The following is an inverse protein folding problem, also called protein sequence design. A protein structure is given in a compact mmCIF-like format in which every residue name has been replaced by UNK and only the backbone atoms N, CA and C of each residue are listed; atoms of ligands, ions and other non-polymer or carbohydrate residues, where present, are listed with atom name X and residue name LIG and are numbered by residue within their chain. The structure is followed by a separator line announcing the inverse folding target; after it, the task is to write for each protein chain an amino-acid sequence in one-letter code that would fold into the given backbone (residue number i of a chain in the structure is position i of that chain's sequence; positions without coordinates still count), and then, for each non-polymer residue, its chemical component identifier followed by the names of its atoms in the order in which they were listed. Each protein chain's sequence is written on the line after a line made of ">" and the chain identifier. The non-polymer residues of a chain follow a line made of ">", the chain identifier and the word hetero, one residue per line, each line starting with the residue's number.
data_IF_632698226897
#
_entry.id   IF_632698226897
#
_cell.length_a   1.000
_cell.length_b   1.000
_cell.length_c   1.000
_cell.angle_alpha   90.00
_cell.angle_beta   90.00
_cell.angle_gamma   90.00
#
_symmetry.space_group_name_H-M   'P 1'
#
loop_
_entity.id
_entity.type
_entity.pdbx_description
1 polymer ?
2 non-polymer ?
3 non-polymer ?
4 non-polymer ?
5 non-polymer ?
6 water ?
#
# COMPACT_ATOMS: atom_id res chain seq x y z
N UNK A 1 15.83 23.01 2.12
CA UNK A 1 15.05 21.73 2.10
C UNK A 1 14.02 21.70 0.96
N UNK A 2 14.27 20.83 -0.01
CA UNK A 2 13.38 20.63 -1.16
C UNK A 2 12.32 19.56 -0.84
N UNK A 3 11.09 19.77 -1.30
CA UNK A 3 9.99 18.85 -0.97
C UNK A 3 9.31 18.22 -2.19
N UNK A 4 8.98 16.94 -2.09
CA UNK A 4 8.47 16.20 -3.24
C UNK A 4 7.20 15.40 -3.00
N UNK A 5 6.24 15.59 -3.90
CA UNK A 5 4.93 14.94 -3.85
C UNK A 5 4.88 13.65 -4.69
N UNK A 6 4.12 12.66 -4.22
CA UNK A 6 3.91 11.42 -4.97
C UNK A 6 2.51 10.87 -4.81
N UNK A 7 2.05 10.15 -5.83
CA UNK A 7 0.71 9.54 -5.83
C UNK A 7 0.79 8.09 -6.24
N UNK A 8 -0.07 7.26 -5.65
CA UNK A 8 -0.16 5.84 -5.99
C UNK A 8 -1.59 5.35 -5.99
N UNK A 9 -1.85 4.34 -6.82
CA UNK A 9 -3.19 3.77 -6.93
C UNK A 9 -3.10 2.29 -7.28
N UNK A 10 -3.89 1.47 -6.59
CA UNK A 10 -3.90 0.03 -6.85
C UNK A 10 -5.25 -0.65 -6.65
N UNK A 11 -5.46 -1.73 -7.40
CA UNK A 11 -6.67 -2.54 -7.31
C UNK A 11 -6.30 -4.03 -7.33
N UNK A 12 -7.00 -4.82 -6.52
CA UNK A 12 -6.93 -6.29 -6.59
C UNK A 12 -8.31 -6.92 -6.44
N UNK A 13 -8.51 -8.05 -7.10
CA UNK A 13 -9.81 -8.70 -7.18
C UNK A 13 -9.97 -9.79 -6.12
N UNK A 14 -11.21 -10.04 -5.71
CA UNK A 14 -11.50 -11.10 -4.75
C UNK A 14 -11.46 -12.48 -5.39
N UNK A 15 -11.11 -13.48 -4.60
CA UNK A 15 -11.01 -14.85 -5.08
C UNK A 15 -10.44 -15.79 -4.03
N UNK A 16 -11.01 -16.99 -3.96
CA UNK A 16 -10.56 -18.00 -3.01
C UNK A 16 -10.94 -17.70 -1.57
N UNK A 17 -10.17 -18.30 -0.66
CA UNK A 17 -10.44 -18.24 0.78
C UNK A 17 -9.84 -16.99 1.41
N UNK A 18 -10.54 -16.42 2.39
CA UNK A 18 -9.94 -15.41 3.26
C UNK A 18 -8.76 -16.01 4.02
N UNK A 19 -7.97 -15.19 4.71
CA UNK A 19 -8.23 -13.76 4.86
C UNK A 19 -7.59 -12.93 3.76
N UNK A 20 -7.56 -11.62 3.97
CA UNK A 20 -6.86 -10.72 3.07
C UNK A 20 -5.77 -10.01 3.88
N UNK A 21 -4.69 -9.62 3.21
CA UNK A 21 -3.69 -8.79 3.87
C UNK A 21 -3.87 -7.39 3.31
N UNK A 22 -4.10 -6.43 4.21
CA UNK A 22 -4.23 -5.02 3.84
C UNK A 22 -3.42 -4.20 4.82
N UNK A 23 -2.47 -3.42 4.30
CA UNK A 23 -1.56 -2.63 5.13
C UNK A 23 -0.76 -3.50 6.08
N UNK A 24 -0.40 -4.70 5.63
CA UNK A 24 0.34 -5.65 6.45
C UNK A 24 -0.54 -6.48 7.38
N UNK A 25 -1.74 -5.97 7.66
CA UNK A 25 -2.66 -6.61 8.60
C UNK A 25 -3.49 -7.71 7.94
N UNK A 26 -3.49 -8.88 8.57
CA UNK A 26 -4.30 -10.01 8.14
C UNK A 26 -5.73 -9.84 8.67
N UNK A 27 -6.68 -9.67 7.75
CA UNK A 27 -8.06 -9.34 8.08
C UNK A 27 -9.01 -10.44 7.60
N UNK A 28 -9.85 -10.96 8.49
CA UNK A 28 -10.78 -12.03 8.12
C UNK A 28 -11.88 -11.52 7.19
N UNK A 29 -12.15 -12.29 6.15
CA UNK A 29 -13.18 -11.99 5.15
C UNK A 29 -13.53 -13.27 4.39
N UNK A 30 -14.76 -13.36 3.90
CA UNK A 30 -15.24 -14.55 3.19
C UNK A 30 -14.40 -14.90 1.96
N UNK A 31 -14.08 -13.90 1.15
CA UNK A 31 -13.18 -14.07 0.00
C UNK A 31 -11.77 -13.62 0.38
N UNK A 32 -10.78 -14.12 -0.37
CA UNK A 32 -9.40 -13.63 -0.29
C UNK A 32 -9.10 -12.76 -1.49
N UNK A 33 -7.86 -12.31 -1.64
CA UNK A 33 -7.48 -11.48 -2.79
C UNK A 33 -6.54 -12.18 -3.77
N UNK A 34 -6.94 -12.20 -5.05
CA UNK A 34 -6.11 -12.76 -6.13
C UNK A 34 -4.87 -11.92 -6.38
N UNK A 35 -3.70 -12.55 -6.30
CA UNK A 35 -2.43 -11.81 -6.38
C UNK A 35 -1.24 -12.67 -6.80
N UNK A 36 -0.23 -12.02 -7.37
CA UNK A 36 1.07 -12.65 -7.57
C UNK A 36 1.98 -12.47 -6.35
N UNK A 37 1.80 -11.37 -5.63
CA UNK A 37 2.38 -11.21 -4.29
C UNK A 37 1.32 -11.59 -3.26
N UNK A 38 1.22 -10.83 -2.17
CA UNK A 38 0.17 -11.08 -1.18
C UNK A 38 -1.08 -10.21 -1.40
N UNK A 39 -1.09 -9.44 -2.49
CA UNK A 39 -2.29 -8.69 -2.90
C UNK A 39 -2.66 -7.51 -2.04
N UNK A 40 -1.69 -7.06 -1.24
CA UNK A 40 -1.86 -5.94 -0.33
C UNK A 40 -1.95 -4.62 -1.09
N UNK A 41 -3.16 -4.26 -1.53
CA UNK A 41 -3.39 -3.01 -2.27
C UNK A 41 -2.92 -1.77 -1.52
N UNK A 42 -3.13 -1.74 -0.21
CA UNK A 42 -2.76 -0.59 0.60
C UNK A 42 -1.26 -0.30 0.50
N UNK A 43 -0.45 -1.34 0.68
CA UNK A 43 0.99 -1.19 0.64
C UNK A 43 1.52 -0.96 -0.77
N UNK A 44 0.91 -1.61 -1.76
CA UNK A 44 1.26 -1.39 -3.16
C UNK A 44 1.06 0.07 -3.52
N UNK A 45 -0.12 0.59 -3.21
CA UNK A 45 -0.47 1.98 -3.52
C UNK A 45 0.45 2.96 -2.80
N UNK A 46 0.82 2.62 -1.56
CA UNK A 46 1.75 3.43 -0.78
C UNK A 46 3.13 3.43 -1.41
N UNK A 47 3.59 2.25 -1.81
CA UNK A 47 4.89 2.11 -2.43
C UNK A 47 4.99 2.94 -3.71
N UNK A 48 3.97 2.87 -4.56
CA UNK A 48 3.93 3.68 -5.77
C UNK A 48 3.96 5.18 -5.47
N UNK A 49 3.20 5.59 -4.45
CA UNK A 49 3.17 7.00 -4.04
C UNK A 49 4.56 7.47 -3.61
N UNK A 50 5.24 6.62 -2.84
CA UNK A 50 6.59 6.90 -2.37
C UNK A 50 7.61 6.92 -3.51
N UNK A 51 7.59 5.88 -4.35
CA UNK A 51 8.49 5.80 -5.51
C UNK A 51 8.28 6.97 -6.46
N UNK A 52 7.02 7.25 -6.77
CA UNK A 52 6.67 8.36 -7.65
C UNK A 52 7.18 9.70 -7.16
N UNK A 53 7.13 9.91 -5.85
CA UNK A 53 7.67 11.12 -5.25
C UNK A 53 9.18 11.20 -5.44
N UNK A 54 9.85 10.05 -5.35
CA UNK A 54 11.29 9.97 -5.57
C UNK A 54 11.63 9.79 -7.05
N UNK A 55 10.63 9.97 -7.92
CA UNK A 55 10.74 9.72 -9.36
C UNK A 55 11.54 8.45 -9.69
N UNK A 56 11.04 7.31 -9.22
CA UNK A 56 11.66 6.01 -9.48
C UNK A 56 10.72 5.03 -10.20
N UNK A 57 9.61 5.55 -10.74
CA UNK A 57 8.67 4.74 -11.52
C UNK A 57 7.56 4.15 -10.68
N UNK A 58 7.46 2.83 -10.69
CA UNK A 58 6.48 2.11 -9.87
C UNK A 58 7.07 0.79 -9.35
N UNK A 59 6.27 0.02 -8.61
CA UNK A 59 6.70 -1.30 -8.10
C UNK A 59 7.04 -2.27 -9.22
N UNK A 60 6.19 -2.29 -10.25
CA UNK A 60 6.40 -3.15 -11.41
C UNK A 60 7.68 -2.85 -12.16
N UNK A 61 8.16 -1.61 -12.02
CA UNK A 61 9.43 -1.20 -12.61
C UNK A 61 10.60 -1.68 -11.76
N UNK A 62 10.53 -1.44 -10.45
CA UNK A 62 11.56 -1.90 -9.51
C UNK A 62 11.62 -3.42 -9.36
N UNK A 63 10.45 -4.05 -9.34
CA UNK A 63 10.35 -5.50 -9.14
C UNK A 63 9.49 -6.09 -10.25
N UNK A 64 10.11 -6.45 -11.38
CA UNK A 64 9.39 -7.01 -12.53
C UNK A 64 8.50 -8.20 -12.15
N UNK A 65 7.35 -8.31 -12.81
CA UNK A 65 6.34 -9.35 -12.53
C UNK A 65 6.88 -10.79 -12.62
N UNK A 66 8.11 -10.93 -13.10
CA UNK A 66 8.75 -12.22 -13.35
C UNK A 66 10.05 -12.41 -12.54
N UNK A 67 10.94 -11.41 -12.63
CA UNK A 67 12.32 -11.41 -12.09
C UNK A 67 12.65 -12.30 -10.87
N UNK A 68 13.82 -12.96 -10.90
CA UNK A 68 14.35 -13.67 -9.72
C UNK A 68 14.64 -12.81 -8.47
N UNK A 69 15.37 -11.69 -8.63
CA UNK A 69 15.89 -10.87 -7.50
C UNK A 69 14.98 -10.76 -6.26
N UNK A 70 13.85 -10.06 -6.40
CA UNK A 70 12.80 -9.98 -5.37
C UNK A 70 11.50 -10.58 -5.92
N UNK A 71 11.29 -11.88 -5.65
CA UNK A 71 10.23 -12.66 -6.30
C UNK A 71 9.16 -13.19 -5.34
N UNK A 72 7.89 -13.08 -5.77
CA UNK A 72 6.73 -13.61 -5.04
C UNK A 72 6.70 -13.36 -3.54
N UNK A 73 7.23 -12.21 -3.12
CA UNK A 73 7.37 -11.85 -1.71
C UNK A 73 6.14 -11.12 -1.17
N UNK A 74 6.12 -10.88 0.14
CA UNK A 74 5.05 -10.10 0.76
C UNK A 74 5.36 -8.61 0.63
N UNK A 75 4.30 -7.81 0.51
CA UNK A 75 4.41 -6.39 0.16
C UNK A 75 5.17 -5.51 1.16
N UNK A 76 5.32 -5.98 2.39
CA UNK A 76 6.09 -5.25 3.40
C UNK A 76 7.58 -5.24 3.08
N UNK A 77 8.08 -6.34 2.52
CA UNK A 77 9.46 -6.43 2.04
C UNK A 77 9.68 -5.47 0.88
N UNK A 78 8.78 -5.52 -0.10
CA UNK A 78 8.83 -4.61 -1.24
C UNK A 78 8.80 -3.15 -0.78
N UNK A 79 7.95 -2.85 0.19
CA UNK A 79 7.86 -1.50 0.75
C UNK A 79 9.18 -1.07 1.38
N UNK A 80 9.74 -1.93 2.23
CA UNK A 80 11.01 -1.64 2.92
C UNK A 80 12.16 -1.48 1.94
N UNK A 81 12.16 -2.31 0.91
CA UNK A 81 13.18 -2.28 -0.13
C UNK A 81 13.12 -0.98 -0.93
N UNK A 82 11.93 -0.61 -1.38
CA UNK A 82 11.73 0.65 -2.08
C UNK A 82 12.15 1.85 -1.22
N UNK A 83 11.88 1.77 0.08
CA UNK A 83 12.24 2.85 1.00
C UNK A 83 13.75 2.94 1.17
N UNK A 84 14.41 1.78 1.12
CA UNK A 84 15.86 1.72 1.14
C UNK A 84 16.40 2.53 -0.05
N UNK A 85 15.88 2.25 -1.25
CA UNK A 85 16.23 2.96 -2.48
C UNK A 85 15.93 4.46 -2.42
N UNK A 86 14.75 4.80 -1.91
CA UNK A 86 14.31 6.19 -1.83
C UNK A 86 15.23 6.97 -0.88
N UNK A 87 15.74 6.28 0.14
CA UNK A 87 16.67 6.90 1.07
C UNK A 87 18.07 7.02 0.49
N UNK A 88 18.48 6.01 -0.28
CA UNK A 88 19.76 6.02 -0.97
C UNK A 88 19.90 7.26 -1.86
N UNK A 89 18.79 7.70 -2.47
CA UNK A 89 18.78 8.94 -3.25
C UNK A 89 18.71 10.19 -2.38
N UNK A 90 18.73 10.01 -1.06
CA UNK A 90 18.83 11.12 -0.12
C UNK A 90 17.52 11.75 0.33
N UNK A 91 16.46 10.95 0.37
CA UNK A 91 15.16 11.45 0.83
C UNK A 91 14.80 10.94 2.22
N UNK A 92 14.17 11.80 3.01
CA UNK A 92 13.52 11.39 4.25
C UNK A 92 12.02 11.58 4.10
N UNK A 93 11.25 10.93 4.97
CA UNK A 93 9.79 10.97 4.89
C UNK A 93 9.20 12.27 5.46
N UNK A 94 8.38 12.93 4.65
CA UNK A 94 7.54 14.03 5.13
C UNK A 94 6.35 13.42 5.85
N UNK A 95 5.44 12.84 5.08
CA UNK A 95 4.32 12.05 5.61
C UNK A 95 3.58 11.31 4.51
N UNK A 96 2.79 10.31 4.90
CA UNK A 96 1.96 9.57 3.95
C UNK A 96 0.51 9.53 4.39
N UNK A 97 -0.38 9.53 3.41
CA UNK A 97 -1.81 9.42 3.65
C UNK A 97 -2.35 8.37 2.71
N UNK A 98 -3.11 7.43 3.26
CA UNK A 98 -3.63 6.30 2.50
C UNK A 98 -5.16 6.25 2.56
N UNK A 99 -5.79 5.91 1.44
CA UNK A 99 -7.24 5.80 1.37
C UNK A 99 -7.68 4.47 0.78
N UNK A 100 -8.16 3.57 1.64
CA UNK A 100 -8.67 2.29 1.19
C UNK A 100 -10.11 2.45 0.70
N UNK A 101 -10.40 1.90 -0.47
CA UNK A 101 -11.74 1.96 -1.03
C UNK A 101 -12.27 0.53 -1.12
N UNK A 102 -13.20 0.20 -0.22
CA UNK A 102 -13.77 -1.14 -0.14
C UNK A 102 -15.15 -1.10 0.50
N UNK A 103 -16.07 -1.90 -0.05
CA UNK A 103 -17.42 -2.02 0.52
C UNK A 103 -17.38 -2.74 1.86
N UNK A 104 -16.55 -3.78 1.94
CA UNK A 104 -16.28 -4.56 3.15
C UNK A 104 -15.04 -5.40 2.83
N UNK A 105 -14.26 -5.85 3.83
CA UNK A 105 -14.59 -5.76 5.26
C UNK A 105 -14.37 -4.39 5.90
N UNK A 106 -14.78 -4.26 7.16
CA UNK A 106 -14.60 -3.02 7.90
C UNK A 106 -13.12 -2.85 8.19
N UNK A 107 -12.56 -1.72 7.76
CA UNK A 107 -11.12 -1.49 7.88
C UNK A 107 -10.72 -0.78 9.17
N UNK A 108 -11.62 0.05 9.68
CA UNK A 108 -11.33 0.96 10.79
C UNK A 108 -10.71 0.35 12.06
N UNK A 109 -11.18 -0.81 12.53
CA UNK A 109 -10.54 -1.49 13.65
C UNK A 109 -9.08 -1.90 13.39
N UNK A 110 -8.72 -2.08 12.12
CA UNK A 110 -7.38 -2.56 11.76
C UNK A 110 -6.38 -1.45 11.47
N UNK A 111 -6.86 -0.21 11.35
CA UNK A 111 -6.03 0.91 10.93
C UNK A 111 -4.87 1.22 11.89
N UNK A 112 -5.10 1.21 13.21
CA UNK A 112 -4.00 1.41 14.17
C UNK A 112 -2.83 0.44 13.96
N UNK A 113 -3.12 -0.83 13.71
CA UNK A 113 -2.09 -1.85 13.48
C UNK A 113 -1.38 -1.68 12.14
N UNK A 114 -2.12 -1.23 11.13
CA UNK A 114 -1.56 -0.90 9.82
C UNK A 114 -0.52 0.19 9.96
N UNK A 115 -0.81 1.17 10.81
CA UNK A 115 0.10 2.28 11.02
C UNK A 115 1.37 1.87 11.75
N UNK A 116 1.24 0.96 12.73
CA UNK A 116 2.40 0.37 13.39
C UNK A 116 3.32 -0.26 12.34
N UNK A 117 2.74 -1.08 11.46
CA UNK A 117 3.48 -1.73 10.40
C UNK A 117 4.19 -0.75 9.47
N UNK A 118 3.45 0.21 8.92
CA UNK A 118 4.01 1.18 7.98
C UNK A 118 5.07 2.07 8.64
N UNK A 119 4.77 2.57 9.85
CA UNK A 119 5.71 3.41 10.59
C UNK A 119 7.02 2.68 10.85
N UNK A 120 6.93 1.40 11.20
CA UNK A 120 8.10 0.54 11.35
C UNK A 120 8.86 0.43 10.04
N UNK A 121 8.14 0.08 8.99
CA UNK A 121 8.72 -0.19 7.68
C UNK A 121 9.40 1.01 7.04
N UNK A 122 8.99 2.21 7.43
CA UNK A 122 9.61 3.43 6.92
C UNK A 122 10.45 4.11 8.00
N UNK A 123 10.48 3.49 9.18
CA UNK A 123 11.29 3.97 10.30
C UNK A 123 10.98 5.40 10.71
N UNK A 124 9.70 5.67 10.95
CA UNK A 124 9.26 7.01 11.31
C UNK A 124 8.25 6.96 12.45
N UNK A 125 7.81 8.13 12.89
CA UNK A 125 6.78 8.23 13.91
C UNK A 125 5.44 7.87 13.28
N UNK A 126 4.52 7.37 14.10
CA UNK A 126 3.19 7.04 13.63
C UNK A 126 2.46 8.28 13.11
N UNK A 127 2.75 9.44 13.71
CA UNK A 127 2.08 10.69 13.36
C UNK A 127 2.42 11.21 11.96
N UNK A 128 3.21 10.43 11.21
CA UNK A 128 3.48 10.71 9.80
C UNK A 128 2.78 9.72 8.87
N UNK A 129 2.03 8.79 9.46
CA UNK A 129 1.27 7.80 8.69
C UNK A 129 -0.22 7.93 9.01
N UNK A 130 -1.02 8.20 7.98
CA UNK A 130 -2.47 8.22 8.10
C UNK A 130 -3.12 7.24 7.13
N UNK A 131 -4.15 6.54 7.61
CA UNK A 131 -4.90 5.58 6.80
C UNK A 131 -6.41 5.76 7.01
N UNK A 132 -7.16 5.77 5.92
CA UNK A 132 -8.63 5.85 5.97
C UNK A 132 -9.25 4.75 5.13
N UNK A 133 -10.56 4.60 5.28
CA UNK A 133 -11.33 3.76 4.37
C UNK A 133 -12.61 4.48 3.95
N UNK A 134 -13.18 4.04 2.83
CA UNK A 134 -14.49 4.51 2.39
C UNK A 134 -15.14 3.44 1.52
N UNK A 135 -16.48 3.41 1.50
CA UNK A 135 -17.20 2.57 0.55
C UNK A 135 -17.60 3.45 -0.62
N UNK A 136 -18.02 2.83 -1.72
CA UNK A 136 -18.57 3.58 -2.84
C UNK A 136 -20.10 3.46 -2.83
N UNK A 137 -20.65 3.32 -1.63
CA UNK A 137 -22.09 3.19 -1.39
C UNK A 137 -22.71 2.18 -2.34
N UNK A 138 -22.11 0.99 -2.35
CA UNK A 138 -22.53 -0.15 -3.18
C UNK A 138 -22.44 -0.01 -4.70
N UNK A 139 -21.91 1.12 -5.17
CA UNK A 139 -21.71 1.38 -6.60
C UNK A 139 -20.34 0.94 -7.09
N UNK A 140 -20.27 0.60 -8.38
CA UNK A 140 -19.01 0.21 -8.99
C UNK A 140 -18.47 -1.13 -8.53
N UNK A 141 -17.36 -1.57 -9.12
CA UNK A 141 -16.82 -2.89 -8.82
C UNK A 141 -16.50 -3.11 -7.34
N UNK A 142 -16.04 -2.07 -6.64
CA UNK A 142 -15.78 -2.21 -5.20
C UNK A 142 -17.11 -2.31 -4.46
N UNK A 143 -18.03 -1.43 -4.82
CA UNK A 143 -19.35 -1.39 -4.20
C UNK A 143 -20.13 -2.67 -4.40
N UNK A 144 -19.93 -3.32 -5.55
CA UNK A 144 -20.55 -4.62 -5.78
C UNK A 144 -19.60 -5.79 -5.45
N UNK A 145 -18.73 -5.57 -4.47
CA UNK A 145 -17.95 -6.62 -3.80
C UNK A 145 -17.01 -7.46 -4.63
N UNK A 146 -16.54 -6.92 -5.78
CA UNK A 146 -15.68 -7.66 -6.71
C UNK A 146 -14.19 -7.49 -6.44
N UNK A 147 -13.87 -6.41 -5.76
CA UNK A 147 -12.47 -6.12 -5.45
C UNK A 147 -12.28 -4.96 -4.50
N UNK A 148 -11.01 -4.60 -4.26
CA UNK A 148 -10.67 -3.48 -3.40
C UNK A 148 -9.72 -2.54 -4.13
N UNK A 149 -9.98 -1.24 -4.00
CA UNK A 149 -9.12 -0.21 -4.55
C UNK A 149 -8.44 0.53 -3.41
N UNK A 150 -7.32 1.17 -3.72
CA UNK A 150 -6.64 2.00 -2.74
C UNK A 150 -5.87 3.13 -3.40
N UNK A 151 -5.86 4.27 -2.71
CA UNK A 151 -5.10 5.44 -3.14
C UNK A 151 -4.18 5.87 -2.03
N UNK A 152 -3.01 6.37 -2.41
CA UNK A 152 -2.06 6.90 -1.44
C UNK A 152 -1.38 8.12 -2.02
N UNK A 153 -1.06 9.07 -1.15
CA UNK A 153 -0.18 10.19 -1.49
C UNK A 153 0.97 10.21 -0.50
N UNK A 154 2.10 10.77 -0.95
CA UNK A 154 3.32 10.84 -0.14
C UNK A 154 4.03 12.17 -0.32
N UNK A 155 4.67 12.63 0.75
CA UNK A 155 5.51 13.82 0.73
C UNK A 155 6.90 13.39 1.17
N UNK A 156 7.92 13.83 0.42
CA UNK A 156 9.30 13.53 0.75
C UNK A 156 10.12 14.80 0.91
N UNK A 157 11.23 14.69 1.64
CA UNK A 157 12.16 15.79 1.89
C UNK A 157 13.59 15.36 1.51
N UNK A 158 14.34 16.23 0.83
CA UNK A 158 15.74 15.93 0.46
C UNK A 158 16.76 16.66 1.33
X LIG B 1 -1.06 -4.47 -6.52
X LIG C 1 -22.08 6.00 3.79
X LIG D 1 1.58 -5.02 -8.92
X LIG D 1 0.08 -5.11 -9.48
X LIG D 1 -0.25 -6.53 -9.94
X LIG D 1 -0.90 -4.66 -8.42
X LIG D 1 0.06 -4.08 -10.74
X LIG D 1 -0.54 -4.49 -12.19
X LIG D 1 -1.75 -3.65 -12.50
X LIG D 1 -0.84 -5.98 -12.24
X LIG D 1 0.64 -4.05 -13.18
X LIG D 1 1.97 -4.23 -12.78
X LIG D 1 2.92 -3.36 -13.60
X LIG D 1 2.66 -3.38 -14.99
X LIG D 1 2.83 -1.90 -13.20
X LIG D 1 3.56 -1.66 -12.02
X LIG D 1 3.41 -1.22 -14.42
X LIG D 1 4.82 -1.26 -14.37
X LIG D 1 2.96 -2.12 -15.56
X LIG D 1 1.82 -1.54 -16.31
X LIG D 1 2.01 -1.15 -17.63
X LIG D 1 3.14 -1.14 -18.11
X LIG D 1 0.94 -0.78 -18.42
X LIG D 1 -0.36 -0.85 -17.93
X LIG D 1 -1.38 -0.46 -18.69
X LIG D 1 -0.57 -1.35 -16.65
X LIG D 1 0.53 -1.70 -15.86
X LIG E 1 -15.91 2.04 -10.26
X LIG E 1 -16.39 0.88 -10.93
X LIG E 1 -14.46 2.25 -10.61
X LIG E 1 -13.56 2.81 -9.80
X LIG E 1 -13.86 3.12 -8.36
X LIG E 1 -12.22 3.13 -10.42
X LIG E 1 -11.26 3.72 -9.40
X LIG E 1 -10.85 5.10 -9.88
X LIG E 1 -10.57 6.11 -9.04
X LIG E 1 -10.65 5.96 -7.55
X LIG E 1 -10.18 7.43 -9.61
X LIG E 1 -17.12 0.93 -12.36
X LIG E 1 -17.87 2.23 -12.51
X LIG E 1 -16.11 0.55 -13.41
X LIG E 1 -18.20 -0.26 -12.19
X LIG E 1 -19.00 -1.01 -13.39
X LIG E 1 -18.23 -0.64 -14.65
X LIG E 1 -18.90 -2.48 -13.02
X LIG E 1 -20.41 -0.47 -13.34
#
# INVERSE_FOLDING_TARGET
>A
AEMRIGHGFDVHAFGGEGPIIIGGVRIPYEKGLLAHSDGDVALHALTDALLGAAALGDIGKLFPDTDPAFKGADSRELLREAWRRIQAKGYTLGNVDVTIIAQAPKMLPHIPQMRVFIAEDLGCHMDDVNVKATTTEKLGFTGMGLGIACEAVALLIKATK
>B hetero
1 ZN ZN
>C hetero
1 MN MN
>D hetero
1 CDP O3B PB O1B O2B O3A PA O1A O2A O5' C5' C4' O4' C3' O3' C2' O2' C1' N1 C2 O2 N3 C4 N4 C5 C6
>E hetero
1 GPP C1 O1 C2 C3 C4 C5 C6 C7 C8 C9 C10 PA O1A O2A O3A PB O1B O2B O3B
#
